data_IF_503382432493
#
_entry.id   IF_503382432493
#
_cell.length_a   1.000
_cell.length_b   1.000
_cell.length_c   1.000
_cell.angle_alpha   90.00
_cell.angle_beta   90.00
_cell.angle_gamma   90.00
#
_symmetry.space_group_name_H-M   'P 1'
#
loop_
_entity.id
_entity.type
_entity.pdbx_description
1 polymer ?
#
# COMPACT_ATOMS: atom_id res chain seq x y z
N UNK A 1 -1.91 -16.02 -20.41
CA UNK A 1 -2.15 -14.42 -19.56
C UNK A 1 -1.73 -14.68 -18.14
N UNK A 2 -0.98 -13.57 -17.69
CA UNK A 2 -1.27 -14.08 -16.06
C UNK A 2 -2.38 -13.56 -15.32
N UNK A 3 -2.64 -14.71 -14.54
CA UNK A 3 -4.46 -14.26 -13.77
C UNK A 3 -4.70 -12.91 -13.48
N UNK A 4 -3.89 -11.81 -12.84
CA UNK A 4 -4.00 -10.59 -12.13
C UNK A 4 -4.50 -9.82 -13.76
N UNK A 5 -3.90 -10.36 -14.89
CA UNK A 5 -4.54 -9.24 -15.89
C UNK A 5 -5.70 -9.87 -16.46
N UNK A 6 -6.61 -10.98 -16.28
CA UNK A 6 -7.98 -11.49 -16.65
C UNK A 6 -8.71 -10.59 -15.36
N UNK A 7 -8.75 -10.48 -14.12
CA UNK A 7 -9.30 -9.70 -13.09
C UNK A 7 -9.58 -8.09 -13.56
N UNK A 8 -7.93 -7.60 -13.95
CA UNK A 8 -8.27 -6.04 -14.38
C UNK A 8 -9.03 -6.28 -15.90
N UNK A 9 -9.08 -7.04 -16.41
CA UNK A 9 -9.86 -6.86 -17.63
C UNK A 9 -11.69 -6.46 -17.40
N UNK A 10 -12.02 -6.82 -16.08
CA UNK A 10 -13.03 -6.62 -15.70
C UNK A 10 -13.87 -5.17 -15.33
N UNK A 11 -12.72 -4.39 -15.18
CA UNK A 11 -12.83 -3.13 -15.05
C UNK A 11 -13.79 -2.58 -16.13
N UNK A 12 -15.21 -1.90 -15.05
CA UNK A 12 -16.55 -1.63 -15.86
C UNK A 12 -17.22 -2.25 -16.01
N UNK A 13 -17.28 -3.40 -15.90
CA UNK A 13 -18.08 -4.27 -15.48
C UNK A 13 -18.94 -4.31 -14.18
N UNK A 14 -19.84 -4.64 -14.52
CA UNK A 14 -20.98 -4.83 -12.85
C UNK A 14 -21.47 -5.89 -12.39
N UNK A 15 -21.04 -6.44 -11.18
CA UNK A 15 -21.27 -7.02 -10.02
C UNK A 15 -22.42 -6.67 -9.31
N UNK A 16 -23.64 -8.16 -9.66
CA UNK A 16 -25.31 -7.06 -9.17
C UNK A 16 -25.45 -5.43 -9.64
N UNK A 17 -25.07 -4.67 -8.33
CA UNK A 17 -25.66 -3.27 -8.32
C UNK A 17 -24.30 -2.40 -7.89
N UNK A 18 -23.28 -3.66 -8.20
CA UNK A 18 -22.05 -2.56 -8.14
C UNK A 18 -21.23 -2.55 -9.28
N UNK A 19 -20.92 -1.10 -9.41
CA UNK A 19 -19.94 -1.11 -10.87
C UNK A 19 -18.02 -1.13 -10.49
N UNK A 20 -17.63 -1.81 -11.33
CA UNK A 20 -16.08 -2.68 -10.94
C UNK A 20 -15.59 -1.13 -11.32
N UNK A 21 -15.14 0.01 -10.78
CA UNK A 21 -14.89 1.31 -11.82
C UNK A 21 -13.36 1.26 -11.64
N UNK A 22 -12.39 0.97 -10.83
CA UNK A 22 -10.83 1.06 -10.61
C UNK A 22 -10.27 -0.57 -10.02
N UNK A 23 -9.37 -0.95 -10.61
CA UNK A 23 -8.96 -2.12 -10.16
C UNK A 23 -7.63 -1.55 -8.73
N UNK A 24 -8.13 -2.20 -8.03
CA UNK A 24 -7.61 -1.86 -6.88
C UNK A 24 -5.83 -2.41 -6.36
N UNK A 25 -5.75 -3.55 -6.56
CA UNK A 25 -4.96 -5.01 -6.34
C UNK A 25 -5.99 -6.96 -6.63
N UNK A 26 -4.74 -7.38 -6.30
CA UNK A 26 -5.46 -8.55 -6.66
C UNK A 26 -4.22 -9.97 -6.77
N UNK A 27 -4.90 -11.31 -6.50
CA UNK A 27 -4.08 -12.58 -6.78
C UNK A 27 -4.38 -13.22 -7.49
N UNK A 28 -3.88 -14.48 -7.86
CA UNK A 28 -4.62 -15.34 -8.77
C UNK A 28 -5.64 -15.98 -8.12
N UNK A 29 -6.67 -15.67 -6.68
CA UNK A 29 -7.60 -16.30 -6.40
C UNK A 29 -8.69 -14.80 -6.42
N UNK A 30 -8.20 -13.48 -6.32
CA UNK A 30 -9.04 -12.99 -5.91
C UNK A 30 -8.62 -11.59 -6.49
N UNK A 31 -9.82 -10.68 -6.87
CA UNK A 31 -9.30 -9.33 -6.78
C UNK A 31 -10.21 -8.07 -6.46
N UNK A 32 -9.43 -6.85 -6.16
CA UNK A 32 -10.27 -5.77 -5.13
C UNK A 32 -10.45 -4.61 -6.40
N UNK A 33 -11.57 -4.13 -6.40
CA UNK A 33 -11.96 -2.71 -7.20
C UNK A 33 -12.96 -1.47 -6.36
N UNK A 34 -12.32 -0.74 -6.87
CA UNK A 34 -13.22 0.78 -6.15
C UNK A 34 -14.73 0.37 -6.62
N UNK A 35 -16.01 0.72 -5.72
CA UNK A 35 -16.89 0.56 -6.26
C UNK A 35 -17.85 1.84 -5.43
N UNK A 36 -19.24 1.93 -5.82
CA UNK A 36 -20.12 2.99 -4.91
C UNK A 36 -20.89 1.90 -4.51
N UNK A 37 -21.53 2.65 -2.86
CA UNK A 37 -22.66 1.95 -2.54
C UNK A 37 -23.92 2.89 -3.24
N UNK A 38 -24.59 1.93 -3.71
CA UNK A 38 -25.91 2.20 -4.92
C UNK A 38 -27.12 3.31 -3.84
N UNK A 39 -27.25 4.69 -4.09
CA UNK A 39 -28.01 4.89 -3.62
C UNK A 39 -27.39 6.42 -2.33
N UNK A 40 -25.96 6.14 -1.90
CA UNK A 40 -25.86 6.51 -1.00
C UNK A 40 -23.95 7.52 -1.06
N UNK A 41 -24.17 7.50 -2.46
CA UNK A 41 -22.41 8.16 -3.03
C UNK A 41 -21.48 7.87 -2.80
N UNK A 42 -21.27 6.45 -1.83
CA UNK A 42 -20.46 6.02 -1.07
C UNK A 42 -19.50 5.44 -1.51
N UNK A 43 -18.39 5.90 -0.93
CA UNK A 43 -17.18 5.30 -2.21
C UNK A 43 -16.74 4.07 -1.15
N UNK A 44 -16.34 2.58 -1.90
CA UNK A 44 -16.55 1.28 -1.29
C UNK A 44 -15.66 0.59 -2.05
N UNK A 45 -15.24 -0.39 -1.60
CA UNK A 45 -14.41 -1.29 -2.47
C UNK A 45 -14.81 -2.72 -2.06
N UNK A 46 -15.15 -3.57 -3.41
CA UNK A 46 -15.40 -5.06 -3.68
C UNK A 46 -14.66 -5.84 -3.74
N UNK A 47 -14.25 -6.93 -3.29
CA UNK A 47 -13.65 -7.81 -3.47
C UNK A 47 -13.95 -8.90 -4.12
N UNK A 48 -13.45 -9.56 -5.31
CA UNK A 48 -14.12 -10.81 -5.45
C UNK A 48 -13.72 -11.98 -5.91
N UNK A 49 -13.66 -12.81 -5.43
CA UNK A 49 -13.13 -14.47 -5.40
C UNK A 49 -13.92 -15.18 -6.19
N UNK A 50 -12.80 -16.13 -6.55
CA UNK A 50 -13.29 -17.23 -7.18
C UNK A 50 -14.01 -17.79 -6.17
N UNK A 51 -15.54 -18.55 -6.82
CA UNK A 51 -15.50 -19.55 -6.22
C UNK A 51 -15.40 -21.15 -6.27
N UNK A 52 -15.00 -21.31 -5.51
CA UNK A 52 -15.24 -22.63 -5.52
C UNK A 52 -16.60 -23.58 -5.49
N UNK A 53 -16.63 -24.51 -6.15
CA UNK A 53 -18.05 -25.11 -6.60
C UNK A 53 -18.94 -25.86 -5.44
N UNK A 54 -20.14 -25.28 -5.76
CA UNK A 54 -21.40 -25.75 -4.55
C UNK A 54 -20.97 -25.78 -3.32
N UNK A 55 -21.08 -26.63 -2.20
CA UNK A 55 -21.36 -26.14 -0.90
C UNK A 55 -20.24 -24.86 -0.12
N UNK A 56 -19.14 -25.40 -0.46
CA UNK A 56 -18.09 -24.35 -0.25
C UNK A 56 -18.23 -22.63 -0.31
N UNK A 57 -18.40 -22.35 -1.57
CA UNK A 57 -19.05 -21.15 -2.01
C UNK A 57 -20.08 -20.67 -1.18
N UNK A 58 -21.37 -21.25 -0.77
CA UNK A 58 -22.59 -20.90 -0.26
C UNK A 58 -21.55 -20.90 1.54
N UNK A 59 -20.65 -21.84 2.16
CA UNK A 59 -20.58 -21.87 3.35
C UNK A 59 -19.30 -20.39 3.27
N UNK A 60 -18.91 -20.00 1.94
CA UNK A 60 -17.89 -18.90 2.52
C UNK A 60 -18.57 -17.06 2.27
N UNK A 61 -19.75 -17.69 1.56
CA UNK A 61 -20.84 -16.80 1.72
C UNK A 61 -21.64 -16.29 2.78
N UNK A 62 -22.04 -17.29 3.42
CA UNK A 62 -22.74 -17.33 4.45
C UNK A 62 -21.56 -16.83 5.99
N UNK A 63 -20.50 -16.98 5.90
CA UNK A 63 -19.39 -16.34 6.66
C UNK A 63 -19.32 -15.11 6.36
N UNK A 64 -19.11 -14.85 5.34
CA UNK A 64 -18.90 -13.19 5.18
C UNK A 64 -20.39 -12.37 5.03
N UNK A 65 -21.47 -13.10 4.71
CA UNK A 65 -22.58 -11.86 5.70
C UNK A 65 -22.84 -12.40 7.06
N UNK A 66 -22.14 -13.20 7.75
CA UNK A 66 -22.17 -12.82 9.54
C UNK A 66 -20.83 -11.81 9.88
N UNK A 67 -19.97 -12.03 9.32
CA UNK A 67 -19.32 -10.88 9.67
C UNK A 67 -19.85 -9.61 8.94
N UNK A 68 -20.84 -9.27 8.20
CA UNK A 68 -21.47 -7.84 7.94
C UNK A 68 -22.03 -7.24 9.77
N UNK A 69 -22.38 -8.29 10.02
CA UNK A 69 -23.01 -8.11 11.66
C UNK A 69 -22.03 -7.41 12.45
N UNK A 70 -20.69 -7.35 12.28
CA UNK A 70 -19.24 -7.40 13.40
C UNK A 70 -19.23 -5.83 13.24
N UNK A 71 -19.30 -5.19 13.96
CA UNK A 71 -19.05 -3.51 14.40
C UNK A 71 -18.39 -3.09 15.24
N UNK A 72 -16.61 -2.54 15.08
CA UNK A 72 -15.59 -1.89 15.94
C UNK A 72 -14.58 -1.28 15.33
N UNK A 73 -14.39 -0.14 15.60
CA UNK A 73 -13.76 1.14 14.99
C UNK A 73 -12.46 0.62 14.30
N UNK A 74 -11.77 -0.66 14.93
CA UNK A 74 -10.33 -0.98 14.32
C UNK A 74 -11.02 -2.28 13.25
N UNK A 75 -12.14 -2.37 12.94
CA UNK A 75 -12.18 -3.54 11.93
C UNK A 75 -13.26 -2.98 10.52
N UNK A 76 -12.61 -3.27 9.31
CA UNK A 76 -13.06 -2.75 8.35
C UNK A 76 -14.74 -3.21 8.53
N UNK A 77 -15.81 -2.02 7.81
CA UNK A 77 -17.10 -2.65 7.97
C UNK A 77 -17.82 -3.52 6.86
N UNK A 78 -18.12 -4.27 6.60
CA UNK A 78 -18.41 -5.09 5.59
C UNK A 78 -20.16 -4.29 5.04
N UNK A 79 -20.49 -4.21 4.15
CA UNK A 79 -21.78 -3.96 4.08
C UNK A 79 -22.64 -4.84 3.11
N UNK A 80 -22.13 -5.68 2.51
CA UNK A 80 -22.88 -6.80 1.41
C UNK A 80 -21.90 -7.87 1.32
N UNK A 81 -22.24 -9.00 1.18
CA UNK A 81 -21.67 -10.20 0.34
C UNK A 81 -22.73 -11.06 -0.42
N UNK A 82 -22.31 -11.75 -1.09
CA UNK A 82 -22.98 -12.73 -2.61
C UNK A 82 -22.71 -13.62 -2.99
N UNK A 83 -22.86 -14.35 -3.72
CA UNK A 83 -22.48 -14.66 -5.37
C UNK A 83 -22.68 -14.15 -6.31
N UNK A 84 -22.21 -14.29 -7.25
CA UNK A 84 -22.20 -13.57 -8.91
C UNK A 84 -21.33 -13.85 -9.92
N UNK A 85 -22.15 -14.45 -10.82
CA UNK A 85 -21.21 -14.61 -12.28
C UNK A 85 -20.93 -13.63 -13.52
N UNK A 86 -19.76 -13.63 -13.56
CA UNK A 86 -19.30 -12.36 -13.92
C UNK A 86 -18.26 -13.08 -15.63
N UNK A 87 -18.78 -12.85 -16.45
CA UNK A 87 -18.99 -13.99 -17.97
C UNK A 87 -18.14 -15.14 -17.82
N UNK A 88 -19.32 -15.87 -17.44
CA UNK A 88 -19.33 -17.21 -16.92
C UNK A 88 -18.00 -17.49 -16.11
N UNK A 89 -17.70 -16.97 -15.14
CA UNK A 89 -16.99 -17.07 -14.12
C UNK A 89 -18.00 -16.94 -12.39
N UNK A 90 -18.26 -18.07 -12.08
CA UNK A 90 -18.47 -17.89 -10.39
C UNK A 90 -18.08 -17.02 -9.53
N UNK A 91 -18.28 -16.15 -8.65
CA UNK A 91 -17.46 -15.70 -8.15
C UNK A 91 -17.96 -15.26 -6.28
N UNK A 92 -17.47 -15.25 -5.52
CA UNK A 92 -18.47 -14.61 -4.38
C UNK A 92 -17.84 -13.63 -4.27
N UNK A 93 -18.56 -12.31 -3.93
CA UNK A 93 -17.81 -10.83 -3.72
C UNK A 93 -18.34 -10.59 -2.24
N UNK A 94 -17.55 -9.82 -1.57
CA UNK A 94 -18.10 -9.15 -0.56
C UNK A 94 -17.68 -7.16 -0.51
N UNK A 95 -18.86 -6.55 -0.34
CA UNK A 95 -18.50 -5.21 -0.36
C UNK A 95 -18.00 -4.50 1.25
N UNK A 96 -17.22 -3.47 0.82
CA UNK A 96 -16.60 -3.36 2.27
C UNK A 96 -16.43 -1.92 2.33
N UNK A 97 -16.08 -1.31 3.24
CA UNK A 97 -15.50 0.38 3.33
C UNK A 97 -14.16 0.18 2.95
N UNK A 98 -14.07 1.22 1.86
CA UNK A 98 -12.49 1.77 1.48
C UNK A 98 -11.48 1.99 1.95
N UNK A 99 -10.54 1.34 1.70
CA UNK A 99 -9.54 1.81 2.72
C UNK A 99 -8.67 2.99 1.84
N UNK A 100 -7.71 3.55 2.50
CA UNK A 100 -6.69 4.63 1.55
C UNK A 100 -5.93 4.11 1.14
N UNK A 101 -5.14 3.24 2.08
CA UNK A 101 -3.91 2.38 1.88
C UNK A 101 -3.99 0.95 3.09
N UNK A 102 -2.59 0.59 2.65
CA UNK A 102 -2.47 -0.75 3.33
C UNK A 102 -1.18 -0.47 3.70
N UNK A 103 -0.67 -1.55 5.30
CA UNK A 103 0.93 -1.13 5.38
C UNK A 103 2.21 -2.04 4.62
N UNK A 104 1.39 -3.02 3.55
CA UNK A 104 2.22 -3.75 2.88
C UNK A 104 2.36 -2.88 1.32
N UNK A 105 2.07 -1.24 1.05
CA UNK A 105 2.46 -0.47 0.66
C UNK A 105 3.74 0.55 1.19
N UNK A 106 3.68 0.33 2.26
CA UNK A 106 4.74 1.26 3.16
C UNK A 106 6.27 0.88 3.17
N UNK A 107 5.85 -0.78 3.71
CA UNK A 107 7.00 -1.31 3.89
C UNK A 107 7.97 -1.60 3.09
N UNK A 108 7.89 -1.51 1.77
CA UNK A 108 8.74 -1.95 0.43
C UNK A 108 9.69 -0.68 0.46
N UNK A 109 8.92 0.91 0.77
CA UNK A 109 10.07 2.23 0.86
C UNK A 109 10.99 1.78 2.16
N UNK A 110 10.22 1.63 3.37
CA UNK A 110 10.65 1.96 4.87
C UNK A 110 10.03 0.92 5.57
N UNK A 111 10.82 0.24 6.85
CA UNK A 111 10.64 -0.14 8.13
C UNK A 111 10.11 0.82 8.68
N UNK A 112 8.82 0.68 9.46
CA UNK A 112 8.26 1.06 10.27
C UNK A 112 9.20 1.65 11.51
N UNK A 113 9.39 3.17 12.26
CA UNK A 113 9.45 3.41 13.39
C UNK A 113 8.75 2.80 14.70
N UNK A 114 9.98 2.52 15.86
CA UNK A 114 9.32 2.23 17.30
C UNK A 114 7.83 2.95 17.72
N UNK A 115 7.75 4.81 17.54
CA UNK A 115 6.88 5.39 17.41
C UNK A 115 5.61 5.26 16.98
N UNK A 116 5.86 4.50 15.94
CA UNK A 116 4.80 4.25 14.59
C UNK A 116 3.75 2.76 15.30
N UNK A 117 4.85 2.16 15.36
CA UNK A 117 4.51 0.54 16.02
C UNK A 117 3.78 0.58 17.32
N UNK A 118 4.08 1.84 18.25
CA UNK A 118 3.13 2.03 19.11
C UNK A 118 2.03 2.65 19.21
N UNK A 119 1.80 3.10 18.08
CA UNK A 119 0.39 3.94 17.29
C UNK A 119 -0.38 2.27 16.85
N UNK A 120 0.38 1.18 15.64
CA UNK A 120 -0.10 0.62 15.09
C UNK A 120 -0.80 -0.64 16.05
N UNK A 121 -0.05 -1.14 17.21
CA UNK A 121 -0.30 -2.17 17.67
C UNK A 121 -1.82 -2.09 18.73
N UNK A 122 -1.82 -1.08 19.12
CA UNK A 122 -3.11 -0.78 20.40
C UNK A 122 -4.80 -1.09 19.33
N UNK A 123 -4.76 -0.18 17.97
CA UNK A 123 -5.74 -0.71 17.83
C UNK A 123 -6.00 -2.52 17.12
N UNK A 124 -4.85 -3.16 16.93
CA UNK A 124 -5.06 -4.66 16.11
C UNK A 124 -5.32 -5.14 17.23
N UNK A 125 -4.38 -4.97 18.53
CA UNK A 125 -5.07 -5.88 19.82
C UNK A 125 -6.54 -5.54 20.37
N UNK A 126 -7.13 -4.31 20.12
CA UNK A 126 -8.39 -4.20 20.14
C UNK A 126 -9.33 -5.15 19.46
N UNK A 127 -9.20 -4.65 17.67
CA UNK A 127 -9.75 -5.35 17.17
C UNK A 127 -9.61 -6.97 17.57
N UNK A 128 -8.82 -7.45 17.74
CA UNK A 128 -8.53 -8.94 17.87
C UNK A 128 -9.18 -9.31 19.08
N UNK A 129 -9.26 -8.58 20.41
CA UNK A 129 -9.67 -8.66 21.51
C UNK A 129 -11.14 -9.00 21.26
N UNK A 130 -11.93 -7.93 20.88
CA UNK A 130 -12.96 -8.48 20.15
C UNK A 130 -13.62 -9.51 19.66
N UNK A 131 -12.70 -9.42 18.24
CA UNK A 131 -12.89 -10.67 17.73
C UNK A 131 -13.40 -12.35 18.76
N UNK A 132 -11.83 -12.19 19.44
CA UNK A 132 -11.79 -13.26 20.38
C UNK A 132 -12.57 -13.47 21.24
N UNK A 133 -13.41 -12.90 21.77
CA UNK A 133 -14.26 -12.46 22.89
C UNK A 133 -15.65 -12.84 22.46
N UNK A 134 -15.92 -12.99 20.81
CA UNK A 134 -16.81 -13.67 20.17
C UNK A 134 -16.60 -14.85 19.95
N UNK A 135 -15.46 -15.83 19.93
CA UNK A 135 -15.54 -17.27 19.40
C UNK A 135 -14.80 -16.95 18.03
N UNK A 136 -14.62 -15.83 17.76
CA UNK A 136 -14.10 -15.65 16.26
C UNK A 136 -12.22 -15.65 16.10
N UNK A 137 -11.66 -15.47 14.92
CA UNK A 137 -10.24 -15.34 14.78
C UNK A 137 -10.44 -14.00 13.22
N UNK A 138 -9.30 -13.37 13.31
CA UNK A 138 -9.14 -13.40 12.10
C UNK A 138 -8.37 -13.91 11.00
N UNK A 139 -7.45 -14.85 11.52
CA UNK A 139 -7.07 -15.92 10.84
C UNK A 139 -6.08 -15.57 9.58
N UNK A 140 -5.62 -14.18 9.59
CA UNK A 140 -4.75 -13.54 8.26
C UNK A 140 -4.42 -12.36 8.70
N UNK A 141 -3.79 -12.33 9.66
CA UNK A 141 -3.44 -10.90 9.82
C UNK A 141 -1.91 -11.33 9.11
N UNK A 142 -1.70 -9.73 8.80
CA UNK A 142 -0.30 -9.48 7.70
C UNK A 142 -0.68 -8.02 7.03
N UNK A 143 0.54 -7.71 6.63
CA UNK A 143 0.60 -5.87 6.07
C UNK A 143 -0.50 -5.84 5.13
N UNK A 144 -0.53 -6.41 4.40
CA UNK A 144 -1.69 -5.95 3.23
C UNK A 144 -2.90 -6.42 3.73
N UNK A 145 -3.28 -6.42 4.94
CA UNK A 145 -4.67 -6.32 5.87
C UNK A 145 -4.76 -5.70 6.61
N UNK A 146 -3.51 -4.83 7.13
CA UNK A 146 -3.53 -3.82 8.18
C UNK A 146 -4.00 -2.26 7.03
N UNK A 147 -5.34 -2.07 7.00
CA UNK A 147 -5.51 -0.79 6.66
C UNK A 147 -5.69 0.29 7.17
N UNK A 148 -5.69 1.66 6.04
CA UNK A 148 -5.88 2.95 6.98
C UNK A 148 -7.44 3.58 6.33
N UNK A 149 -7.81 4.00 7.12
CA UNK A 149 -9.26 4.45 6.60
C UNK A 149 -9.01 5.88 7.32
N UNK A 150 -9.17 7.23 6.85
CA UNK A 150 -8.73 8.26 7.30
C UNK A 150 -7.75 8.42 8.58
N UNK A 151 -7.86 8.93 9.74
CA UNK A 151 -7.18 8.72 10.89
C UNK A 151 -7.29 7.70 11.23
N UNK A 152 -7.86 6.50 10.81
CA UNK A 152 -7.51 5.03 11.90
C UNK A 152 -6.88 4.25 10.79
N UNK A 153 -6.50 3.26 11.87
CA UNK A 153 -5.71 2.09 12.01
C UNK A 153 -6.86 0.89 11.93
N UNK A 154 -7.60 -0.38 10.68
CA UNK A 154 -8.49 -1.29 10.79
C UNK A 154 -7.81 -2.60 10.16
N UNK A 155 -8.20 -3.35 10.88
CA UNK A 155 -8.13 -4.84 9.81
C UNK A 155 -8.82 -5.06 8.95
N UNK A 156 -8.81 -5.60 8.14
CA UNK A 156 -9.27 -7.01 6.92
C UNK A 156 -10.85 -7.13 7.98
N UNK A 157 -11.89 -7.66 6.92
CA UNK A 157 -12.88 -8.43 7.94
C UNK A 157 -13.38 -9.72 6.77
N UNK A 158 -12.56 -9.79 5.83
CA UNK A 158 -13.13 -11.01 4.93
C UNK A 158 -12.79 -12.01 5.13
N UNK A 159 -11.89 -12.46 6.03
CA UNK A 159 -10.65 -13.34 6.47
C UNK A 159 -11.54 -14.23 8.09
N UNK A 160 -12.27 -13.67 8.31
CA UNK A 160 -12.87 -13.71 9.94
C UNK A 160 -13.40 -15.08 9.99
N UNK A 161 -12.74 -16.06 10.46
CA UNK A 161 -13.63 -17.05 10.92
C UNK A 161 -13.99 -17.68 12.39
N UNK A 162 -15.18 -18.32 12.50
CA UNK A 162 -15.31 -19.30 14.12
C UNK A 162 -14.22 -19.95 14.13
N UNK A 163 -13.73 -20.05 15.36
CA UNK A 163 -12.80 -21.30 15.80
C UNK A 163 -13.60 -22.52 15.96
N UNK A 164 -14.88 -22.48 16.00
CA UNK A 164 -15.70 -23.78 15.82
C UNK A 164 -15.55 -24.21 14.59
N UNK A 165 -15.06 -23.79 13.64
CA UNK A 165 -15.11 -24.54 11.89
C UNK A 165 -14.11 -24.64 11.63
N UNK A 166 -13.53 -25.92 12.28
CA UNK A 166 -12.47 -26.55 12.28
C UNK A 166 -12.55 -27.63 10.88
N UNK A 167 -13.44 -27.58 10.27
CA UNK A 167 -13.79 -28.15 8.93
C UNK A 167 -13.74 -27.29 7.53
N UNK A 168 -13.14 -25.80 8.22
CA UNK A 168 -12.83 -25.35 6.71
C UNK A 168 -11.97 -25.72 5.99
N UNK A 169 -12.40 -25.98 4.19
CA UNK A 169 -11.22 -26.69 3.63
C UNK A 169 -10.30 -25.32 2.97
N UNK A 170 -9.55 -25.31 3.90
CA UNK A 170 -8.11 -24.15 3.97
C UNK A 170 -6.67 -24.93 3.73
N UNK A 171 -7.35 -26.53 3.28
CA UNK A 171 -5.81 -27.31 2.79
C UNK A 171 -5.33 -27.38 1.07
N UNK A 172 -6.62 -26.16 0.58
CA UNK A 172 -5.56 -25.59 -0.37
C UNK A 172 -5.10 -24.13 -0.68
N UNK A 173 -4.98 -23.30 0.39
CA UNK A 173 -4.44 -22.27 0.55
C UNK A 173 -3.07 -22.30 0.68
N UNK A 174 -2.46 -21.88 -0.38
CA UNK A 174 -1.03 -21.78 -0.31
C UNK A 174 -0.69 -21.11 0.55
N UNK A 175 0.12 -21.42 1.90
CA UNK A 175 0.81 -20.96 2.68
C UNK A 175 1.74 -19.47 2.48
N UNK A 176 1.32 -18.93 3.63
CA UNK A 176 1.89 -16.88 3.20
C UNK A 176 2.94 -17.10 4.19
N UNK A 177 3.54 -16.26 4.60
CA UNK A 177 4.96 -16.52 5.16
C UNK A 177 4.29 -15.80 7.19
N UNK A 178 3.66 -15.54 7.22
CA UNK A 178 2.53 -14.93 8.04
C UNK A 178 1.71 -15.75 8.97
N UNK A 179 1.24 -17.20 8.17
CA UNK A 179 0.69 -17.81 8.81
C UNK A 179 1.37 -19.20 9.78
N UNK A 180 0.50 -19.08 10.66
CA UNK A 180 1.10 -19.91 11.79
C UNK A 180 1.38 -21.24 11.16
N UNK A 181 2.16 -21.98 11.89
CA UNK A 181 2.57 -23.43 11.30
C UNK A 181 1.39 -24.83 11.58
N UNK A 182 0.56 -24.20 12.57
CA UNK A 182 -0.78 -25.39 12.68
C UNK A 182 -1.91 -25.11 11.72
N UNK A 183 -1.70 -24.05 11.06
CA UNK A 183 -2.40 -23.25 9.73
C UNK A 183 -2.69 -24.54 8.52
N UNK A 184 -1.20 -25.10 8.63
CA UNK A 184 -1.41 -26.20 7.06
C UNK A 184 -2.00 -27.18 7.82
N UNK A 185 -2.30 -27.76 9.31
CA UNK A 185 -3.18 -28.87 9.60
C UNK A 185 -4.60 -28.20 9.51
N UNK A 186 -4.73 -26.87 9.12
CA UNK A 186 -6.20 -26.27 8.86
C UNK A 186 -6.69 -26.35 10.36
N UNK A 187 -5.95 -25.87 11.34
CA UNK A 187 -6.18 -25.14 12.64
C UNK A 187 -6.07 -23.60 12.47
N UNK A 188 -7.90 -23.41 13.22
CA UNK A 188 -7.59 -22.07 12.99
C UNK A 188 -7.73 -21.80 14.99
N UNK A 189 -7.01 -20.58 14.75
CA UNK A 189 -7.45 -20.16 16.16
C UNK A 189 -6.53 -19.32 16.91
N UNK A 190 -7.39 -18.16 18.13
CA UNK A 190 -6.71 -17.08 18.70
C UNK A 190 -5.35 -17.32 19.27
N UNK A 191 -4.66 -18.32 18.95
CA UNK A 191 -3.13 -18.51 19.00
C UNK A 191 -2.59 -18.39 17.52
N UNK A 192 -3.21 -18.66 16.91
CA UNK A 192 -2.38 -18.28 14.71
C UNK A 192 -2.49 -17.13 15.00
N UNK A 193 -3.73 -16.37 15.38
CA UNK A 193 -3.82 -14.77 14.93
C UNK A 193 -2.24 -14.07 15.78
N UNK A 194 -2.17 -14.59 16.96
CA UNK A 194 -1.08 -14.27 18.05
C UNK A 194 0.38 -14.67 16.70
N UNK A 195 0.79 -15.31 16.16
CA UNK A 195 1.44 -15.82 15.65
C UNK A 195 1.79 -14.42 14.45
N UNK A 196 0.21 -14.75 13.82
CA UNK A 196 0.37 -13.39 12.55
C UNK A 196 0.70 -12.24 12.91
N UNK A 197 0.30 -11.76 14.01
CA UNK A 197 0.58 -10.49 15.11
C UNK A 197 2.30 -10.20 14.79
N UNK A 198 2.74 -11.13 15.34
CA UNK A 198 4.21 -11.34 15.47
C UNK A 198 5.07 -11.76 14.25
N UNK A 199 4.34 -12.22 13.62
CA UNK A 199 5.17 -11.97 12.05
C UNK A 199 5.34 -10.96 11.20
N UNK A 200 3.62 -9.87 11.12
CA UNK A 200 3.72 -8.85 11.07
C UNK A 200 4.06 -7.92 12.05
N UNK A 201 4.55 -7.82 13.03
CA UNK A 201 5.36 -7.02 13.29
C UNK A 201 6.86 -6.61 13.03
N UNK A 202 7.08 -8.34 13.06
CA UNK A 202 8.44 -8.55 12.83
C UNK A 202 8.64 -7.62 11.45
N UNK A 203 8.04 -8.29 10.37
CA UNK A 203 7.95 -7.31 8.89
C UNK A 203 8.14 -5.92 8.97
N UNK A 204 7.29 -5.26 9.92
CA UNK A 204 6.91 -3.98 10.10
C UNK A 204 8.44 -3.46 10.82
N UNK A 205 8.60 -3.67 11.09
CA UNK A 205 9.98 -3.11 12.06
C UNK A 205 11.26 -3.22 10.99
N UNK A 206 11.20 -4.56 10.05
CA UNK A 206 12.44 -4.86 9.40
C UNK A 206 12.47 -5.15 8.43
N UNK A 207 11.28 -5.07 7.22
CA UNK A 207 10.75 -5.04 6.12
C UNK A 207 11.39 -6.86 5.63
N UNK A 208 11.13 -7.59 6.47
CA UNK A 208 11.73 -9.17 6.55
C UNK A 208 11.08 -10.09 7.27
N UNK A 209 10.14 -11.37 6.94
CA UNK A 209 8.97 -11.76 7.45
C UNK A 209 10.00 -13.55 7.16
N UNK A 210 10.99 -13.49 6.86
CA UNK A 210 11.62 -14.92 6.31
C UNK A 210 12.08 -15.45 8.45
N UNK A 211 11.58 -16.56 8.38
CA UNK A 211 11.90 -16.95 9.86
C UNK A 211 12.72 -18.66 9.74
N UNK A 212 13.56 -18.97 8.54
CA UNK A 212 14.01 -19.65 8.03
C UNK A 212 13.59 -20.81 7.73
N UNK A 213 14.01 -22.12 7.13
CA UNK A 213 13.29 -23.37 7.00
C UNK A 213 13.38 -24.11 8.36
N UNK A 214 14.21 -24.36 9.40
CA UNK A 214 14.11 -25.05 10.86
C UNK A 214 12.58 -24.71 10.97
N UNK A 215 11.75 -25.69 10.92
CA UNK A 215 10.03 -26.26 11.68
C UNK A 215 10.49 -26.64 12.66
N UNK A 216 10.93 -27.10 13.59
CA UNK A 216 11.80 -27.72 15.01
C UNK A 216 12.45 -26.75 15.89
N UNK A 217 12.58 -25.42 15.28
CA UNK A 217 13.15 -24.00 16.76
C UNK A 217 11.84 -23.11 16.28
N UNK A 218 11.75 -22.15 17.55
CA UNK A 218 11.12 -21.34 17.25
C UNK A 218 11.91 -20.33 16.60
N UNK A 219 11.49 -19.13 15.97
CA UNK A 219 12.20 -18.20 14.68
C UNK A 219 13.23 -17.73 15.12
N UNK A 220 14.38 -17.49 14.59
CA UNK A 220 15.55 -16.83 14.90
C UNK A 220 15.12 -15.09 14.74
N UNK A 221 15.34 -14.31 15.76
CA UNK A 221 14.91 -12.79 15.48
C UNK A 221 15.97 -11.85 15.30
N UNK A 222 15.69 -11.01 14.78
CA UNK A 222 16.78 -9.90 13.85
C UNK A 222 17.34 -9.31 15.13
N UNK A 223 18.76 -9.03 15.07
CA UNK A 223 19.15 -8.72 16.43
C UNK A 223 19.31 -6.86 16.41
N UNK A 224 18.09 -6.60 15.60
CA UNK A 224 17.79 -4.85 14.65
C UNK A 224 16.94 -4.63 15.67
N UNK A 225 16.26 -5.70 16.34
CA UNK A 225 14.44 -5.15 16.71
C UNK A 225 15.10 -4.77 18.06
N UNK A 226 14.40 -3.50 18.79
CA UNK A 226 14.40 -2.99 20.08
C UNK A 226 13.10 -3.65 20.78
N UNK A 227 14.01 -3.32 21.94
CA UNK A 227 12.50 -3.93 23.29
C UNK A 227 11.81 -2.50 23.09
N UNK A 228 10.19 -3.09 23.48
CA UNK A 228 9.40 -4.33 23.74
C UNK A 228 9.27 -4.73 22.65
N UNK A 229 9.44 -4.73 21.57
CA UNK A 229 8.82 -5.25 20.79
C UNK A 229 9.94 -6.38 20.15
N UNK A 230 11.10 -6.74 20.13
CA UNK A 230 11.85 -7.97 20.66
C UNK A 230 11.34 -8.91 21.29
N UNK A 231 11.16 -8.24 22.59
CA UNK A 231 10.48 -9.49 23.61
C UNK A 231 8.94 -10.17 23.03
N UNK A 232 7.85 -8.64 22.92
CA UNK A 232 6.66 -9.40 21.75
C UNK A 232 6.81 -10.43 20.82
N UNK A 233 7.38 -10.05 19.54
CA UNK A 233 8.04 -10.79 18.62
C UNK A 233 8.45 -12.25 18.96
N UNK A 234 9.38 -12.13 19.95
CA UNK A 234 9.63 -13.46 21.00
C UNK A 234 8.17 -14.39 20.94
N UNK A 235 7.87 -13.90 22.10
CA UNK A 235 6.53 -14.63 22.58
C UNK A 235 5.65 -14.41 21.81
N UNK A 236 4.84 -14.04 20.58
CA UNK A 236 3.69 -14.06 19.77
C UNK A 236 5.02 -15.44 18.49
N UNK A 237 6.02 -15.95 18.63
CA UNK A 237 6.03 -16.71 17.42
C UNK A 237 6.67 -18.02 18.25
N UNK A 238 6.27 -18.48 19.53
CA UNK A 238 6.71 -19.84 19.66
C UNK A 238 5.79 -21.12 18.88
N UNK A 239 6.61 -21.78 18.70
CA UNK A 239 6.26 -23.35 17.26
C UNK A 239 4.74 -23.53 18.33
N UNK A 240 5.16 -23.99 19.40
CA UNK A 240 3.64 -24.47 20.10
C UNK A 240 3.05 -23.56 20.57
N UNK A 241 1.62 -23.54 19.87
CA UNK A 241 0.55 -22.42 20.19
C UNK A 241 0.23 -22.10 21.75
N UNK A 242 0.77 -22.99 22.76
CA UNK A 242 -0.05 -23.03 23.84
C UNK A 242 1.42 -21.98 24.70
N UNK A 243 2.14 -22.01 23.98
CA UNK A 243 3.70 -21.09 24.66
C UNK A 243 3.30 -19.22 24.25
N UNK A 244 2.79 -19.20 23.31
CA UNK A 244 2.52 -17.98 22.63
C UNK A 244 1.70 -17.24 23.89
N UNK A 245 2.16 -16.27 23.82
CA UNK A 245 1.79 -14.66 24.64
C UNK A 245 0.31 -14.93 24.15
N UNK A 246 -1.01 -14.25 25.46
CA UNK A 246 -2.06 -13.56 25.36
C UNK A 246 -1.90 -12.41 24.62
N UNK A 247 -3.26 -12.21 24.22
CA UNK A 247 -3.32 -10.54 23.98
C UNK A 247 -3.15 -9.43 25.22
N UNK A 248 -3.61 -9.89 25.88
CA UNK A 248 -3.37 -9.53 27.76
C UNK A 248 -2.26 -8.81 28.17
N UNK A 249 -0.78 -9.90 27.51
CA UNK A 249 0.19 -10.11 27.85
C UNK A 249 0.89 -9.08 27.01
N UNK A 250 0.97 -9.24 25.75
CA UNK A 250 1.30 -8.03 25.21
C UNK A 250 0.97 -6.63 25.14
N UNK A 251 -0.45 -6.32 25.66
CA UNK A 251 -1.27 -5.20 25.87
C UNK A 251 -0.12 -4.73 27.58
N UNK A 252 0.06 -5.71 28.24
CA UNK A 252 0.96 -5.30 29.46
C UNK A 252 2.50 -5.15 29.03
N UNK A 253 2.64 -5.54 28.16
CA UNK A 253 4.39 -5.35 27.97
C UNK A 253 4.34 -4.20 27.21
N UNK A 254 3.28 -3.50 26.42
CA UNK A 254 3.88 -2.28 25.65
C UNK A 254 3.29 -1.25 26.73
N UNK A 255 2.38 -1.02 27.67
CA UNK A 255 2.53 0.19 28.90
C UNK A 255 4.00 0.49 29.03
N UNK A 256 4.16 1.49 29.12
CA UNK A 256 5.44 2.15 29.79
C UNK A 256 5.59 1.36 31.36
N UNK A 257 6.33 0.78 31.80
CA UNK A 257 6.23 0.21 32.95
C UNK A 257 6.66 1.72 33.33
N UNK A 258 5.59 2.04 34.17
CA UNK A 258 6.20 2.84 36.01
C UNK A 258 7.05 2.19 36.33
N UNK A 259 8.43 2.36 36.03
CA UNK A 259 9.56 1.91 36.99
C UNK A 259 9.24 2.66 37.96
N UNK A 260 8.97 1.76 38.77
CA UNK A 260 9.06 2.44 40.57
C UNK A 260 10.38 2.10 40.62
N UNK A 261 10.68 3.46 41.37
CA UNK A 261 12.33 4.32 41.24
C UNK A 261 12.01 3.02 43.05
N UNK A 262 13.36 2.76 42.60
CA UNK A 262 13.81 1.99 44.09
C UNK A 262 13.95 3.08 45.09
N UNK A 263 12.82 2.61 46.02
CA UNK A 263 12.21 3.82 47.23
C UNK A 263 13.47 4.58 47.79
N UNK A 264 13.40 5.44 48.15
CA UNK A 264 14.47 6.36 48.31
C UNK A 264 14.84 6.19 49.50
N UNK A 265 16.60 5.46 49.33
CA UNK A 265 17.05 5.45 50.54
C UNK A 265 17.00 6.36 51.75
N UNK A 266 16.58 6.26 53.26
CA UNK A 266 16.51 6.68 54.40
C UNK A 266 17.69 8.08 53.80
N UNK A 267 16.81 8.55 54.45
CA UNK A 267 17.56 10.35 54.55
C UNK A 267 19.16 10.64 55.44
N UNK A 268 20.57 10.75 54.74
CA UNK A 268 21.69 10.78 55.54
C UNK A 268 21.29 12.34 55.95
N UNK A 269 21.67 12.82 57.16
CA UNK A 269 21.15 13.97 58.04
C UNK A 269 21.95 14.95 56.90
N UNK A 270 21.19 15.98 57.08
CA UNK A 270 21.82 17.53 56.04
C UNK A 270 23.19 18.06 56.81
N UNK A 271 23.96 18.45 55.94
CA UNK A 271 24.34 19.36 56.09
C UNK A 271 23.97 21.00 55.70
N UNK A 272 23.58 22.33 56.06
CA UNK A 272 22.96 23.49 56.15
C UNK A 272 22.87 23.87 54.54
N UNK A 273 21.85 24.98 54.72
CA UNK A 273 21.52 25.41 53.20
C UNK A 273 22.51 26.20 52.48
N UNK A 274 22.76 25.96 51.23
CA UNK A 274 23.20 27.22 49.94
C UNK A 274 21.60 27.67 49.22
N UNK A 275 21.68 28.78 48.91
CA UNK A 275 20.48 29.64 48.52
C UNK A 275 20.08 29.00 47.14
N UNK A 276 18.89 28.94 46.65
CA UNK A 276 18.03 29.22 45.57
C UNK A 276 18.46 30.26 44.34
N UNK A 277 18.65 29.22 43.08
CA UNK A 277 18.77 29.75 41.44
C UNK A 277 17.58 29.56 40.98
N UNK A 278 16.27 30.45 40.65
CA UNK A 278 15.31 29.68 39.83
C UNK A 278 15.73 29.45 38.65
N UNK A 279 15.57 28.54 37.59
CA UNK A 279 15.54 28.48 36.51
C UNK A 279 13.98 28.64 36.17
N UNK A 280 13.96 28.72 35.25
CA UNK A 280 12.07 28.85 34.19
C UNK A 280 11.51 27.56 33.99
N UNK A 281 10.11 27.60 34.25
CA UNK A 281 9.44 26.86 33.95
C UNK A 281 9.42 26.55 32.38
N UNK A 282 9.00 24.91 31.64
CA UNK A 282 8.96 25.36 30.27
C UNK A 282 7.33 24.45 30.01
N UNK A 283 6.21 24.48 29.48
CA UNK A 283 5.42 23.81 29.32
C UNK A 283 5.14 22.76 28.98
N UNK A 284 4.19 21.98 29.28
CA UNK A 284 3.90 20.39 28.49
C UNK A 284 3.25 20.83 27.62
N UNK A 285 4.07 20.32 26.07
CA UNK A 285 2.90 20.21 24.82
C UNK A 285 3.81 19.61 23.66
N UNK A 286 4.14 18.31 24.30
CA UNK A 286 4.39 17.32 22.99
C UNK A 286 3.71 16.39 22.50
N UNK A 287 2.70 15.79 23.79
CA UNK A 287 1.55 15.32 23.07
C UNK A 287 0.51 15.18 21.51
N UNK A 288 0.96 16.24 21.26
CA UNK A 288 0.05 17.12 19.59
C UNK A 288 1.14 16.91 18.37
N UNK A 289 2.05 17.13 18.70
CA UNK A 289 2.89 17.09 17.69
C UNK A 289 3.20 15.79 16.55
N UNK A 290 3.21 14.79 17.09
CA UNK A 290 3.57 13.48 16.56
C UNK A 290 2.36 12.98 15.71
N UNK A 291 0.79 12.83 16.33
CA UNK A 291 0.08 12.91 15.81
C UNK A 291 -0.32 13.44 14.25
N UNK A 292 0.57 14.81 14.32
CA UNK A 292 0.72 15.81 13.39
C UNK A 292 1.51 15.09 12.13
N UNK A 293 2.63 14.68 12.82
CA UNK A 293 3.54 14.14 11.84
C UNK A 293 3.51 13.33 10.45
N UNK A 294 2.04 12.15 11.23
CA UNK A 294 1.70 11.03 10.27
C UNK A 294 0.66 11.18 9.59
N UNK A 295 -0.08 12.56 9.80
CA UNK A 295 -1.22 13.45 8.81
C UNK A 295 -0.50 14.16 8.09
N UNK A 296 1.26 14.38 8.56
CA UNK A 296 1.62 15.89 7.50
C UNK A 296 2.72 14.71 6.12
N UNK A 297 3.07 13.65 6.46
CA UNK A 297 3.52 12.79 5.52
C UNK A 297 2.74 12.21 4.45
N UNK A 298 1.15 11.91 5.16
CA UNK A 298 0.12 11.40 4.25
C UNK A 298 -0.68 12.84 3.71
N UNK A 299 -0.56 14.08 4.44
CA UNK A 299 -1.10 15.31 3.39
C UNK A 299 -0.05 15.81 2.68
N UNK A 300 1.24 15.77 2.69
CA UNK A 300 1.79 16.50 1.56
C UNK A 300 2.01 15.53 0.28
N UNK A 301 1.50 14.31 -0.02
CA UNK A 301 1.19 13.67 -0.84
C UNK A 301 0.24 13.63 -1.45
N UNK A 302 -1.00 14.04 -0.88
CA UNK A 302 -2.25 14.50 -1.39
C UNK A 302 -2.66 15.51 -1.60
N UNK A 303 -1.58 16.84 -1.83
CA UNK A 303 -1.71 18.14 -1.81
C UNK A 303 -1.58 18.62 -2.92
N UNK A 304 -0.98 18.20 -4.21
CA UNK A 304 -0.75 18.69 -5.35
C UNK A 304 -2.09 18.03 -6.41
N UNK A 305 -3.09 17.90 -6.01
CA UNK A 305 -4.13 18.08 -6.94
C UNK A 305 -5.38 19.12 -6.84
N UNK A 306 -5.44 20.36 -6.48
CA UNK A 306 -6.30 20.91 -6.60
C UNK A 306 -6.00 22.18 -7.59
N UNK A 307 -6.23 22.64 -8.36
CA UNK A 307 -7.60 23.48 -9.06
C UNK A 307 -7.17 24.02 -10.11
N UNK A 308 -7.66 23.71 -11.41
CA UNK A 308 -8.00 24.54 -12.91
C UNK A 308 -9.74 24.95 -12.82
N UNK A 309 -10.06 25.98 -12.11
CA UNK A 309 -11.26 26.47 -12.56
C UNK A 309 -11.30 26.55 -14.02
N UNK A 310 -12.31 25.59 -14.41
CA UNK A 310 -12.82 26.06 -16.11
C UNK A 310 -14.00 27.12 -15.68
N UNK A 311 -13.31 28.38 -16.58
CA UNK A 311 -15.01 29.34 -16.50
C UNK A 311 -15.22 29.07 -18.35
N UNK A 312 -15.93 28.30 -18.33
CA UNK A 312 -16.69 28.97 -19.47
C UNK A 312 -17.17 29.77 -20.18
N UNK A 313 -17.08 29.73 -21.14
CA UNK A 313 -18.11 31.49 -21.88
C UNK A 313 -18.89 30.68 -23.21
N UNK A 314 -20.09 30.90 -23.02
CA UNK A 314 -21.61 30.54 -23.95
C UNK A 314 -21.19 30.98 -25.31
N UNK A 315 -21.57 30.27 -26.45
CA UNK A 315 -21.75 30.80 -27.45
C UNK A 315 -22.57 31.76 -28.13
N UNK A 316 -22.20 32.78 -29.27
CA UNK A 316 -22.83 33.86 -29.73
C UNK A 316 -22.83 33.41 -30.83
N UNK A 317 -23.62 33.08 -32.06
CA UNK A 317 -23.88 32.73 -33.27
C UNK A 317 -24.12 33.76 -34.10
N UNK A 318 -23.32 33.76 -35.10
CA UNK A 318 -23.89 34.59 -36.35
C UNK A 318 -23.29 33.82 -37.63
N UNK A 319 -24.21 33.86 -38.36
CA UNK A 319 -24.20 33.27 -39.80
C UNK A 319 -23.56 34.10 -40.81
N UNK A 320 -22.87 33.80 -41.49
CA UNK A 320 -22.73 34.19 -43.01
C UNK A 320 -21.79 33.37 -44.19
N UNK A 321 -21.77 32.84 -44.92
CA UNK A 321 -21.28 32.55 -46.02
C UNK A 321 -21.44 33.31 -47.11
N UNK A 322 -20.68 33.21 -48.52
CA UNK A 322 -19.53 32.81 -49.58
C UNK A 322 -18.91 34.45 -49.82
N UNK A 323 -17.58 34.19 -50.39
CA UNK A 323 -17.87 34.19 -51.94
C UNK A 323 -16.17 33.43 -51.92
N UNK A 324 -15.72 33.37 -53.77
CA UNK A 324 -14.86 32.72 -54.02
C UNK A 324 -13.72 33.11 -54.96
N UNK A 325 -12.83 32.88 -55.03
CA UNK A 325 -11.11 33.07 -55.69
C UNK A 325 -11.01 33.70 -56.45
N UNK A 326 -9.49 34.46 -57.06
CA UNK A 326 -9.17 33.47 -57.54
C UNK A 326 -7.11 33.50 -57.29
N UNK A 327 -6.67 32.32 -58.08
CA UNK A 327 -5.45 32.18 -57.94
C UNK A 327 -4.22 33.42 -58.62
N UNK A 328 -3.19 33.72 -57.64
CA UNK A 328 -2.04 33.87 -58.66
C UNK A 328 -0.69 32.90 -58.02
N UNK A 329 -0.38 32.14 -58.62
CA UNK A 329 1.07 31.31 -59.03
C UNK A 329 1.76 32.32 -58.96
N UNK A 330 2.96 31.62 -57.53
CA UNK A 330 4.54 31.80 -57.87
C UNK A 330 5.11 30.92 -57.19
N UNK A 331 6.33 30.43 -57.97
CA UNK A 331 7.22 29.59 -58.42
C UNK A 331 7.96 29.30 -56.81
N UNK A 332 8.91 27.83 -56.55
CA UNK A 332 9.34 27.82 -55.41
C UNK A 332 10.55 28.16 -55.29
N UNK A 333 10.92 29.29 -54.01
CA UNK A 333 11.88 29.26 -53.41
C UNK A 333 12.33 28.00 -52.46
N UNK A 334 13.61 27.51 -53.28
CA UNK A 334 14.28 26.48 -52.05
C UNK A 334 14.24 26.39 -50.65
N UNK A 335 13.24 25.81 -50.17
CA UNK A 335 13.63 25.39 -48.80
C UNK A 335 14.91 24.74 -48.49
N UNK A 336 15.73 25.42 -47.28
CA UNK A 336 16.84 25.62 -46.88
C UNK A 336 16.72 24.32 -45.86
N UNK A 337 17.37 22.70 -46.41
CA UNK A 337 16.93 21.99 -45.45
C UNK A 337 18.09 22.36 -44.14
N UNK A 338 16.46 22.51 -43.30
CA UNK A 338 16.98 22.76 -41.52
C UNK A 338 17.18 20.87 -41.17
N UNK A 339 18.72 21.30 -40.34
CA UNK A 339 19.28 20.25 -40.24
C UNK A 339 19.47 20.36 -38.82
N UNK A 340 18.60 19.22 -38.61
CA UNK A 340 18.07 18.47 -37.32
C UNK A 340 18.88 17.88 -36.76
N UNK A 341 19.89 17.71 -35.59
CA UNK A 341 20.67 16.86 -35.07
C UNK A 341 19.93 16.11 -33.86
N UNK A 342 19.95 14.79 -34.01
CA UNK A 342 18.48 14.06 -32.62
C UNK A 342 19.44 14.25 -31.63
N UNK A 343 18.79 14.40 -31.00
CA UNK A 343 19.76 14.35 -29.14
C UNK A 343 19.59 12.68 -29.22
N UNK A 344 20.82 12.76 -27.97
CA UNK A 344 21.15 11.33 -27.37
C UNK A 344 20.85 11.64 -26.07
N UNK A 345 20.71 10.38 -25.16
CA UNK A 345 20.70 9.64 -24.16
C UNK A 345 22.63 10.14 -23.82
N UNK A 346 22.62 11.15 -22.76
CA UNK A 346 24.37 11.76 -22.67
C UNK A 346 24.18 10.62 -20.90
N UNK A 347 23.39 10.73 -19.82
CA UNK A 347 23.69 9.44 -18.67
C UNK A 347 22.85 9.12 -18.48
N UNK A 348 22.58 8.10 -18.29
CA UNK A 348 21.51 7.15 -17.58
C UNK A 348 21.13 7.35 -16.24
N UNK A 349 20.27 7.31 -15.63
CA UNK A 349 20.10 6.47 -14.00
C UNK A 349 19.06 5.28 -13.81
N UNK A 350 19.37 4.44 -13.37
CA UNK A 350 19.20 3.37 -12.92
C UNK A 350 18.58 3.56 -11.62
N UNK A 351 17.00 3.31 -11.56
CA UNK A 351 16.34 3.27 -9.95
C UNK A 351 17.59 2.42 -9.16
N UNK A 352 17.78 2.43 -7.68
CA UNK A 352 18.19 1.46 -6.98
C UNK A 352 16.61 1.11 -6.15
N UNK A 353 16.70 -0.30 -6.57
CA UNK A 353 15.35 -1.07 -6.51
C UNK A 353 16.23 -2.02 -5.57
N UNK A 354 15.75 -2.16 -4.00
CA UNK A 354 16.21 -2.98 -3.47
C UNK A 354 16.15 -4.39 -3.89
N UNK A 355 16.83 -5.61 -3.04
CA UNK A 355 16.65 -7.18 -3.67
C UNK A 355 15.19 -7.53 -2.93
N UNK A 356 14.68 -6.73 -1.95
CA UNK A 356 13.60 -7.50 -1.07
C UNK A 356 12.12 -7.01 -2.26
N UNK A 357 12.86 -5.34 -2.87
CA UNK A 357 11.23 -5.13 -4.23
C UNK A 357 11.74 -6.17 -5.38
N UNK A 358 12.65 -6.05 -5.73
CA UNK A 358 12.55 -7.17 -6.54
C UNK A 358 12.25 -8.70 -6.94
N UNK A 359 12.40 -9.22 -5.50
CA UNK A 359 11.99 -9.97 -5.28
C UNK A 359 10.01 -10.52 -5.17
N UNK A 360 9.48 -9.28 -5.36
CA UNK A 360 7.94 -8.78 -5.15
C UNK A 360 7.74 -9.06 -6.97
N UNK A 361 8.40 -9.12 -7.65
CA UNK A 361 8.18 -9.00 -9.02
C UNK A 361 7.67 -10.08 -9.62
N UNK A 362 6.77 -10.45 -9.88
CA UNK A 362 6.47 -11.84 -10.58
C UNK A 362 6.12 -11.34 -12.20
N UNK A 363 7.11 -11.20 -13.46
CA UNK A 363 7.21 -11.14 -14.51
C UNK A 363 8.05 -9.91 -14.19
N UNK A 364 7.58 -9.12 -15.47
CA UNK A 364 8.18 -7.69 -15.46
C UNK A 364 6.78 -6.02 -15.17
N UNK A 365 7.52 -5.29 -14.26
CA UNK A 365 6.78 -4.14 -14.03
C UNK A 365 7.25 -3.00 -15.22
N UNK A 366 6.59 -2.57 -16.04
CA UNK A 366 6.85 -1.45 -16.31
C UNK A 366 6.19 -0.05 -16.19
N UNK A 367 7.23 1.25 -16.20
CA UNK A 367 6.71 2.55 -15.67
C UNK A 367 7.33 3.33 -17.19
N UNK A 368 6.53 4.16 -17.62
CA UNK A 368 6.70 5.14 -18.67
C UNK A 368 6.70 6.51 -17.72
N UNK A 369 7.60 7.19 -18.11
CA UNK A 369 8.16 8.85 -17.59
C UNK A 369 8.29 9.16 -18.94
N UNK A 370 7.16 10.32 -18.25
CA UNK A 370 7.52 11.51 -19.72
C UNK A 370 8.10 12.96 -19.07
N UNK A 371 9.34 12.79 -19.64
CA UNK A 371 10.30 13.91 -19.14
C UNK A 371 10.35 14.94 -20.26
N UNK A 372 10.62 16.26 -19.32
CA UNK A 372 11.04 17.20 -20.64
C UNK A 372 12.12 18.02 -20.12
N UNK A 373 13.28 17.92 -21.43
CA UNK A 373 14.32 18.44 -20.95
C UNK A 373 14.74 20.15 -21.50
N UNK A 374 15.19 20.72 -20.71
CA UNK A 374 15.78 21.92 -21.55
C UNK A 374 16.30 21.99 -22.33
N UNK A 375 17.21 23.07 -22.71
CA UNK A 375 18.40 23.39 -23.52
C UNK A 375 19.46 23.17 -23.43
N UNK A 376 19.73 22.89 -22.16
CA UNK A 376 21.11 22.16 -21.25
C UNK A 376 21.29 20.93 -21.13
N UNK A 377 20.11 19.97 -21.49
CA UNK A 377 19.86 18.84 -21.22
C UNK A 377 19.26 18.17 -20.78
N UNK A 378 19.01 19.01 -19.22
CA UNK A 378 18.87 18.29 -18.10
C UNK A 378 16.89 18.15 -17.99
N UNK A 379 16.63 17.54 -17.04
CA UNK A 379 15.30 17.17 -17.09
C UNK A 379 14.81 17.96 -16.03
N UNK A 380 13.89 19.12 -16.82
CA UNK A 380 13.03 20.29 -15.75
C UNK A 380 11.70 19.52 -15.43
N UNK A 381 11.49 18.51 -15.98
CA UNK A 381 9.90 18.11 -15.40
C UNK A 381 9.51 16.81 -15.94
N UNK A 382 9.74 16.07 -14.87
CA UNK A 382 8.98 14.42 -15.29
C UNK A 382 7.82 14.31 -14.82
N UNK A 383 6.79 13.51 -15.75
CA UNK A 383 5.87 13.46 -15.56
C UNK A 383 5.29 11.53 -15.51
N UNK A 384 4.47 10.82 -14.71
CA UNK A 384 4.19 9.73 -14.90
C UNK A 384 3.04 9.54 -16.40
N UNK A 385 3.44 9.16 -17.26
CA UNK A 385 2.48 8.80 -18.65
C UNK A 385 1.89 7.44 -17.92
N UNK A 386 2.58 6.32 -17.49
CA UNK A 386 2.08 5.11 -17.59
C UNK A 386 2.40 4.67 -15.93
N UNK A 387 2.11 4.39 -14.53
CA UNK A 387 2.40 4.16 -13.70
C UNK A 387 2.80 3.13 -13.07
N UNK A 388 2.38 1.94 -14.54
CA UNK A 388 2.64 0.04 -14.11
C UNK A 388 1.11 -0.19 -12.68
N UNK A 389 1.38 -1.31 -12.77
CA UNK A 389 0.53 -1.68 -11.30
C UNK A 389 1.47 -1.95 -10.05
N UNK A 390 1.91 -0.80 -9.53
CA UNK A 390 3.19 -0.73 -8.49
C UNK A 390 3.32 1.20 -8.07
N UNK A 391 2.90 1.96 -7.17
CA UNK A 391 3.03 2.82 -7.15
C UNK A 391 4.68 2.90 -6.30
N UNK A 392 5.16 2.47 -6.19
CA UNK A 392 6.42 1.84 -5.54
C UNK A 392 7.05 2.05 -6.73
N UNK A 393 7.46 1.39 -7.75
CA UNK A 393 8.29 1.01 -8.96
C UNK A 393 7.75 2.70 -9.49
N UNK A 394 6.67 2.87 -9.71
CA UNK A 394 6.41 4.21 -10.12
C UNK A 394 7.52 5.49 -9.85
N UNK A 395 7.66 5.83 -8.19
CA UNK A 395 7.57 6.49 -7.75
C UNK A 395 9.56 6.69 -8.19
N UNK A 396 9.89 5.43 -7.49
CA UNK A 396 11.59 5.50 -7.89
C UNK A 396 11.97 5.47 -9.64
N UNK A 397 10.96 5.23 -10.52
CA UNK A 397 10.79 5.31 -11.73
C UNK A 397 11.09 7.15 -11.93
N UNK A 398 10.38 7.77 -11.57
CA UNK A 398 10.16 9.58 -11.13
C UNK A 398 11.29 9.83 -11.09
N UNK A 399 12.38 9.78 -9.59
CA UNK A 399 13.22 9.94 -9.20
C UNK A 399 14.67 9.60 -10.04
N UNK A 400 14.37 8.79 -10.33
CA UNK A 400 15.71 8.37 -11.47
C UNK A 400 15.32 8.87 -12.83
N UNK A 401 14.22 9.34 -13.34
CA UNK A 401 14.15 10.08 -14.49
C UNK A 401 14.63 11.15 -14.67
N UNK A 402 14.49 12.06 -13.57
CA UNK A 402 14.64 13.00 -13.34
C UNK A 402 16.59 13.55 -13.06
N UNK A 403 16.82 12.66 -12.48
CA UNK A 403 18.52 12.22 -13.05
C UNK A 403 18.76 12.43 -14.38
N UNK A 404 18.49 11.93 -15.11
CA UNK A 404 18.43 11.55 -16.70
C UNK A 404 19.33 13.00 -16.99
N UNK A 405 20.15 12.66 -18.02
CA UNK A 405 20.75 14.14 -18.92
C UNK A 405 20.84 13.09 -20.52
N UNK A 406 20.25 14.49 -21.00
CA UNK A 406 20.21 13.91 -22.20
C UNK A 406 21.20 15.05 -23.41
N UNK A 407 21.29 15.23 -24.32
CA UNK A 407 22.44 16.05 -25.45
C UNK A 407 20.73 16.98 -26.19
N UNK A 408 20.40 17.79 -26.01
CA UNK A 408 19.41 18.59 -26.53
C UNK A 408 19.74 18.33 -28.14
N UNK A 409 18.38 18.24 -28.68
CA UNK A 409 18.63 17.87 -30.58
C UNK A 409 18.85 19.62 -30.89
N UNK A 410 19.57 19.79 -31.68
CA UNK A 410 19.97 20.96 -32.54
C UNK A 410 18.74 21.24 -33.66
N UNK A 411 18.83 23.06 -34.15
CA UNK A 411 17.71 23.23 -35.32
C UNK A 411 18.73 24.29 -35.71
N UNK A 412 18.99 24.03 -36.83
CA UNK A 412 19.98 24.84 -37.46
C UNK A 412 21.45 25.49 -35.95
N UNK A 413 21.58 24.42 -35.89
CA UNK A 413 22.91 24.90 -34.85
C UNK A 413 22.46 25.07 -33.43
N UNK A 414 20.98 25.51 -32.82
CA UNK A 414 20.65 26.37 -31.64
C UNK A 414 19.99 24.52 -31.06
N UNK A 415 20.52 24.57 -29.73
CA UNK A 415 19.92 23.38 -29.04
C UNK A 415 17.97 23.77 -28.52
N UNK A 416 17.30 22.78 -28.60
CA UNK A 416 15.99 23.68 -28.61
C UNK A 416 15.67 22.18 -27.35
N UNK A 417 14.41 22.65 -27.03
CA UNK A 417 13.57 21.86 -25.54
C UNK A 417 13.06 20.59 -26.22
N UNK A 418 13.05 19.30 -25.52
CA UNK A 418 12.93 17.99 -25.96
C UNK A 418 11.72 17.14 -25.10
N UNK A 419 11.44 16.86 -25.50
CA UNK A 419 10.01 15.93 -25.02
C UNK A 419 10.61 14.13 -24.77
N UNK A 420 10.68 13.83 -23.80
CA UNK A 420 11.59 12.19 -23.72
C UNK A 420 10.06 11.16 -22.84
N UNK A 421 10.16 10.01 -23.70
CA UNK A 421 9.54 8.63 -22.72
C UNK A 421 10.83 7.49 -22.28
N UNK A 422 10.43 7.37 -21.35
CA UNK A 422 11.80 6.77 -20.41
C UNK A 422 10.98 5.78 -19.88
N UNK A 423 11.70 4.96 -20.40
CA UNK A 423 10.68 3.43 -19.44
C UNK A 423 11.55 2.59 -19.33
N UNK A 424 10.90 2.45 -18.03
CA UNK A 424 11.52 1.52 -16.95
C UNK A 424 10.76 -0.13 -17.24
N UNK A 425 12.17 -0.98 -16.67
CA UNK A 425 11.60 -2.69 -17.06
C UNK A 425 11.91 -2.92 -15.50
N UNK A 426 11.55 -3.10 -14.54
CA UNK A 426 11.71 -4.20 -13.37
C UNK A 426 11.62 -5.62 -13.23
N UNK A 427 12.52 -6.26 -13.55
CA UNK A 427 12.45 -7.60 -13.33
C UNK A 427 12.77 -8.21 -11.82
N UNK A 428 12.79 -9.41 -11.71
CA UNK A 428 13.12 -9.75 -10.13
C UNK A 428 14.50 -9.74 -10.19
N UNK A 429 15.64 -10.28 -11.53
CA UNK A 429 16.72 -9.83 -11.50
C UNK A 429 17.70 -8.82 -11.89
N UNK A 430 17.12 -8.02 -12.84
CA UNK A 430 17.35 -6.67 -13.68
C UNK A 430 16.48 -5.52 -13.09
N UNK A 431 16.79 -4.43 -13.37
CA UNK A 431 16.53 -2.97 -13.83
C UNK A 431 17.25 -2.70 -15.10
N UNK A 432 16.15 -2.38 -16.06
CA UNK A 432 16.62 -1.57 -17.46
C UNK A 432 15.70 -0.73 -17.72
N UNK A 433 16.08 0.13 -18.10
CA UNK A 433 15.80 1.29 -19.16
C UNK A 433 15.75 1.84 -20.34
N UNK A 434 15.06 2.18 -20.91
CA UNK A 434 14.68 2.93 -22.41
C UNK A 434 14.58 4.26 -22.91
N UNK A 435 15.06 4.94 -23.16
CA UNK A 435 14.51 6.49 -23.67
C UNK A 435 13.91 6.12 -25.29
N UNK A 436 12.66 7.22 -25.25
CA UNK A 436 12.58 7.32 -27.00
C UNK A 436 12.35 9.13 -26.80
N UNK A 437 12.91 10.18 -27.74
CA UNK A 437 12.46 11.03 -27.81
C UNK A 437 10.19 11.04 -28.55
N UNK A 438 10.13 11.88 -28.06
CA UNK A 438 8.39 12.24 -28.52
C UNK A 438 8.64 12.87 -30.03
N UNK A 439 8.69 12.75 -31.22
CA UNK A 439 8.25 13.89 -32.48
C UNK A 439 6.84 14.52 -32.33
N UNK A 440 7.59 15.97 -32.10
CA UNK A 440 6.41 16.57 -32.22
C UNK A 440 5.43 16.52 -33.63
#
# INVERSE_FOLDING_TARGET
MSKPEEWKSWEGRVVEIFPLQQWLGGSDHSAVFLTEIPGASQRAAIKLIKAETGPDAEQQTSRLRATAKLSHPNLIRVFQAGQSTIDGTDVVYVVTECADDNLSQILPTRPLENTEVSTLLPPLLGALSYLHGRGLVHGRIKPSNVLAVGDRLKLSSDQIASFADQNSNSHHRRRDAYDAPETAAGIVSPAGDIWSLGATLVAALTQNVSFGEDTQRDPGLPATLSEPYRTIARECLHLDPKKRWSLRQIETELKPETRSMPAPAPPMPNPAPAQSRKGPAFPLTIATVIVLAIFFVFSYFRGNKSGAKNTEPTPETTTAQPNAAPAVSEAPMAAKASTTTAGEVRHQVLPDVPQSAKNTVTGTVKVTVRAQVDLSGKVNSAELKSAGPSKYFASLALEAAERWEFSPPETDGQPVASTWLIQFRFKRTSTQASAQRVKR
#
